data_IF_701365310790
#
_entry.id   IF_701365310790
#
_cell.length_a   1.000
_cell.length_b   1.000
_cell.length_c   1.000
_cell.angle_alpha   90.00
_cell.angle_beta   90.00
_cell.angle_gamma   90.00
#
_symmetry.space_group_name_H-M   'P 1'
#
loop_
_entity.id
_entity.type
_entity.pdbx_description
1 polymer ?
#
# COMPACT_ATOMS: atom_id res chain seq x y z
N UNK A 1 -7.81 15.73 -4.64
CA UNK A 1 -7.82 15.29 -3.29
C UNK A 1 -7.76 13.54 -2.33
N UNK A 2 -9.20 13.64 -3.27
CA UNK A 2 -9.65 11.87 -3.21
C UNK A 2 -8.40 10.96 -3.45
N UNK A 3 -7.61 10.99 -4.44
CA UNK A 3 -6.51 9.93 -4.71
C UNK A 3 -5.70 10.33 -4.15
N UNK A 4 -5.13 11.28 -3.77
CA UNK A 4 -4.12 11.71 -2.29
C UNK A 4 -4.31 10.90 -1.68
N UNK A 5 -5.84 10.84 -0.72
CA UNK A 5 -6.07 10.09 -0.15
C UNK A 5 -6.33 8.51 -0.20
N UNK A 6 -6.56 7.86 -1.27
CA UNK A 6 -6.25 6.54 -1.86
C UNK A 6 -4.87 6.43 -1.67
N UNK A 7 -4.18 7.13 -2.55
CA UNK A 7 -2.76 6.85 -2.51
C UNK A 7 -2.07 6.62 -1.05
N UNK A 8 -2.35 7.49 -0.52
CA UNK A 8 -1.67 7.71 1.30
C UNK A 8 -2.36 6.75 1.97
N UNK A 9 -3.14 6.29 2.10
CA UNK A 9 -3.98 4.69 2.62
C UNK A 9 -2.80 3.87 2.15
N UNK A 10 -3.01 3.67 0.88
CA UNK A 10 -2.28 2.17 0.62
C UNK A 10 -0.77 2.05 0.56
N UNK A 11 -0.48 3.24 1.06
CA UNK A 11 1.21 3.17 1.18
C UNK A 11 1.13 3.33 2.48
N UNK A 12 0.82 3.94 3.09
CA UNK A 12 0.83 3.84 4.98
C UNK A 12 0.61 2.32 5.30
N UNK A 13 -0.29 1.93 5.00
CA UNK A 13 -0.63 0.13 5.74
C UNK A 13 0.54 -0.20 4.76
N UNK A 14 0.85 -0.68 3.75
CA UNK A 14 2.09 -1.47 3.01
C UNK A 14 3.21 -1.01 3.46
N UNK A 15 3.66 0.29 4.32
CA UNK A 15 4.92 0.30 4.82
C UNK A 15 4.98 -0.15 6.02
N UNK A 16 4.02 -0.15 6.81
CA UNK A 16 3.77 -0.52 8.22
C UNK A 16 3.51 -1.80 8.30
N UNK A 17 3.73 -2.66 7.53
CA UNK A 17 4.54 -4.13 7.10
C UNK A 17 5.79 -4.09 7.12
N UNK A 18 6.24 -3.65 6.02
CA UNK A 18 7.73 -3.58 5.47
C UNK A 18 8.31 -2.90 7.12
N UNK A 19 7.78 -1.96 7.53
CA UNK A 19 9.41 -1.29 8.55
C UNK A 19 9.63 -2.73 9.74
N UNK A 20 8.57 -3.17 10.20
CA UNK A 20 8.64 -4.31 10.87
C UNK A 20 8.59 -5.38 10.87
N UNK A 21 8.66 -5.91 9.48
CA UNK A 21 8.44 -7.16 8.85
C UNK A 21 9.50 -8.37 9.60
N UNK A 22 10.70 -8.26 9.81
CA UNK A 22 11.45 -9.18 10.23
C UNK A 22 11.34 -9.12 12.00
N UNK A 23 11.12 -8.01 12.45
CA UNK A 23 10.96 -8.72 13.40
C UNK A 23 9.46 -8.64 14.31
N UNK A 24 8.52 -8.85 13.44
CA UNK A 24 6.80 -9.07 13.74
C UNK A 24 7.16 -10.40 13.13
N UNK A 25 7.82 -11.26 12.36
CA UNK A 25 7.51 -12.67 12.29
C UNK A 25 8.34 -13.79 13.19
N UNK A 26 9.33 -12.87 13.75
CA UNK A 26 10.10 -13.54 14.91
C UNK A 26 9.11 -13.18 16.11
N UNK A 27 8.64 -12.31 16.21
CA UNK A 27 7.84 -11.97 17.49
C UNK A 27 6.51 -13.07 17.40
N UNK A 28 5.70 -13.01 16.34
CA UNK A 28 4.52 -13.85 16.13
C UNK A 28 4.98 -15.08 16.10
N UNK A 29 6.20 -15.76 16.22
CA UNK A 29 6.11 -17.40 15.61
C UNK A 29 8.02 -17.54 16.79
N UNK A 30 7.57 -17.19 18.15
CA UNK A 30 9.02 -16.52 18.99
C UNK A 30 9.36 -18.38 19.18
N UNK A 31 10.69 -18.52 18.75
CA UNK A 31 11.64 -19.70 19.28
C UNK A 31 11.56 -20.78 17.85
N UNK A 32 10.82 -20.30 16.54
CA UNK A 32 10.57 -21.06 15.67
C UNK A 32 11.37 -20.29 13.98
N UNK A 33 11.63 -18.77 14.26
CA UNK A 33 12.16 -18.18 12.84
C UNK A 33 13.23 -17.65 13.27
N UNK A 34 14.45 -18.30 12.79
CA UNK A 34 16.10 -17.34 12.89
C UNK A 34 15.87 -16.28 12.39
N UNK A 35 17.09 -15.44 12.96
CA UNK A 35 17.13 -13.94 12.17
C UNK A 35 17.90 -13.67 10.53
N UNK A 36 18.12 -15.07 10.46
CA UNK A 36 18.70 -15.34 8.86
C UNK A 36 17.10 -15.83 8.12
N UNK A 37 16.22 -16.87 8.74
CA UNK A 37 15.43 -16.80 8.15
C UNK A 37 13.84 -15.38 7.93
N UNK A 38 14.22 -14.46 8.70
CA UNK A 38 13.61 -13.88 8.84
C UNK A 38 13.97 -12.44 7.72
N UNK A 39 15.30 -12.27 7.53
CA UNK A 39 15.86 -11.36 6.54
C UNK A 39 15.45 -12.05 5.74
N UNK A 40 15.27 -13.22 5.64
CA UNK A 40 14.88 -14.52 3.82
C UNK A 40 13.50 -13.71 3.20
N UNK A 41 12.31 -13.45 4.46
CA UNK A 41 10.98 -13.14 4.50
C UNK A 41 11.17 -11.71 4.24
N UNK A 42 11.95 -11.04 4.15
CA UNK A 42 12.11 -9.18 4.04
C UNK A 42 12.49 -9.45 2.42
N UNK A 43 13.19 -10.10 2.11
CA UNK A 43 13.73 -10.68 0.68
C UNK A 43 12.63 -11.07 -0.12
N UNK A 44 12.03 -11.90 -0.05
CA UNK A 44 10.74 -12.32 -0.86
C UNK A 44 9.32 -11.33 -0.71
N UNK A 45 9.44 -10.42 0.13
CA UNK A 45 8.35 -9.18 0.04
C UNK A 45 8.52 -8.59 -0.60
N UNK A 46 10.08 -8.34 -0.90
CA UNK A 46 10.73 -7.47 -2.01
C UNK A 46 10.63 -7.87 -2.94
N UNK A 47 10.28 -9.53 -3.85
CA UNK A 47 10.46 -9.78 -4.94
C UNK A 47 8.59 -9.44 -4.91
N UNK A 48 7.94 -10.17 -4.10
CA UNK A 48 6.58 -9.65 -4.49
C UNK A 48 6.11 -8.32 -4.74
N UNK A 49 6.71 -7.13 -3.62
CA UNK A 49 6.46 -5.90 -4.04
C UNK A 49 7.01 -5.58 -5.72
N UNK A 50 7.95 -6.37 -6.04
CA UNK A 50 8.64 -5.78 -7.53
C UNK A 50 7.11 -6.72 -8.42
N UNK A 51 7.30 -8.42 -8.90
CA UNK A 51 6.22 -8.76 -9.37
C UNK A 51 4.90 -8.13 -9.60
N UNK A 52 4.12 -7.79 -8.35
CA UNK A 52 3.02 -7.25 -8.27
C UNK A 52 3.24 -5.71 -8.78
N UNK A 53 3.89 -4.92 -9.05
CA UNK A 53 4.06 -3.95 -9.91
C UNK A 53 3.56 -4.50 -11.13
N UNK A 54 4.30 -5.56 -11.58
CA UNK A 54 3.84 -6.00 -12.89
C UNK A 54 2.60 -6.59 -13.06
N UNK A 55 2.27 -7.38 -11.79
CA UNK A 55 1.22 -8.60 -12.22
C UNK A 55 -0.05 -6.96 -12.37
N UNK A 56 0.21 -5.92 -11.38
CA UNK A 56 -1.67 -5.41 -11.07
C UNK A 56 -1.39 -4.33 -11.94
N UNK A 57 -0.20 -3.99 -12.33
CA UNK A 57 -0.44 -2.50 -13.96
C UNK A 57 -1.04 -3.61 -15.05
N UNK A 58 -0.38 -4.62 -15.33
CA UNK A 58 -1.23 -5.07 -16.54
C UNK A 58 -2.46 -5.48 -15.89
N UNK A 59 -2.91 -6.34 -14.92
CA UNK A 59 -4.63 -6.81 -14.60
C UNK A 59 -5.37 -4.94 -14.35
N UNK A 60 -4.74 -4.31 -13.97
CA UNK A 60 -5.42 -2.87 -14.08
C UNK A 60 -6.13 -2.28 -15.56
N UNK A 61 -5.02 -2.93 -16.65
CA UNK A 61 -5.29 -2.72 -18.17
C UNK A 61 -6.73 -3.22 -18.34
N UNK A 62 -7.17 -4.53 -17.88
CA UNK A 62 -8.26 -4.83 -17.79
C UNK A 62 -9.18 -4.69 -17.32
N UNK A 63 -8.85 -4.61 -15.64
CA UNK A 63 -10.17 -4.39 -14.70
C UNK A 63 -10.42 -2.96 -14.93
N UNK A 64 -9.68 -2.08 -15.07
CA UNK A 64 -9.88 -0.86 -14.81
C UNK A 64 -9.17 -0.80 -13.23
N UNK A 65 -8.93 0.79 -13.44
CA UNK A 65 -7.91 1.28 -12.36
C UNK A 65 -8.69 1.37 -11.26
N UNK A 66 -9.76 2.13 -11.07
CA UNK A 66 -10.73 2.30 -10.09
C UNK A 66 -11.28 0.75 -9.18
N UNK A 67 -11.08 -0.04 -9.92
CA UNK A 67 -11.92 -1.49 -9.72
C UNK A 67 -10.45 -2.01 -9.34
N UNK A 68 -9.65 -1.93 -9.75
CA UNK A 68 -8.04 -2.54 -9.10
C UNK A 68 -7.23 -2.18 -7.89
N UNK A 69 -8.45 -0.36 -7.53
CA UNK A 69 -7.51 0.13 -6.22
C UNK A 69 -9.19 -0.33 -5.40
N UNK A 70 -10.15 -0.69 -5.90
CA UNK A 70 -11.42 -1.45 -4.96
C UNK A 70 -11.12 -2.80 -4.68
N UNK A 71 -10.62 -3.89 -5.34
CA UNK A 71 -10.15 -5.10 -4.42
C UNK A 71 -8.63 -4.57 -3.78
N UNK A 72 -8.03 -3.79 -4.29
CA UNK A 72 -6.83 -3.62 -3.32
C UNK A 72 -7.03 -3.56 -1.89
N UNK A 73 -8.41 -2.44 -1.73
CA UNK A 73 -8.94 -1.83 -0.32
C UNK A 73 -9.54 -2.71 0.55
N UNK A 74 -10.45 -3.80 -0.54
CA UNK A 74 -11.33 -5.09 -0.27
C UNK A 74 -10.52 -5.82 0.26
N UNK A 75 -10.03 -6.62 -0.79
CA UNK A 75 -9.05 -7.63 -0.16
C UNK A 75 -8.01 -7.00 0.86
N UNK A 76 -7.19 -6.05 0.60
CA UNK A 76 -6.20 -5.80 1.69
C UNK A 76 -6.93 -5.39 3.24
N UNK A 77 -8.04 -5.06 3.36
CA UNK A 77 -8.97 -4.71 4.24
C UNK A 77 -9.37 -6.38 5.05
N UNK A 78 -8.71 -7.09 4.60
CA UNK A 78 -9.24 -8.77 4.83
C UNK A 78 -8.06 -8.87 5.54
N UNK A 79 -6.99 -9.14 4.35
CA UNK A 79 -6.13 -9.45 4.73
C UNK A 79 -5.17 -8.75 6.10
N UNK A 80 -5.08 -7.71 6.57
CA UNK A 80 -4.91 -6.80 7.18
C UNK A 80 -5.38 -7.56 8.34
N UNK A 81 -6.75 -7.37 8.14
CA UNK A 81 -7.64 -8.31 9.69
C UNK A 81 -7.39 -9.58 10.07
N UNK A 82 -7.17 -10.40 9.34
CA UNK A 82 -6.88 -11.49 9.44
C UNK A 82 -5.39 -12.13 9.76
N UNK A 83 -4.71 -10.91 9.13
CA UNK A 83 -3.32 -11.39 9.84
C UNK A 83 -2.68 -11.77 10.92
N UNK A 84 -3.19 -10.84 11.85
CA UNK A 84 -3.42 -11.84 13.55
C UNK A 84 -3.68 -13.19 13.91
N UNK A 85 -4.58 -13.58 13.07
CA UNK A 85 -5.00 -14.66 13.33
C UNK A 85 -3.52 -15.64 12.82
N UNK A 86 -3.17 -15.43 12.42
CA UNK A 86 -1.64 -16.11 11.86
C UNK A 86 -0.93 -16.53 13.08
N UNK A 87 -0.83 -16.16 13.91
CA UNK A 87 -0.20 -15.82 14.89
C UNK A 87 0.25 -17.28 15.75
N UNK A 88 1.24 -17.58 16.80
CA UNK A 88 1.62 -19.17 17.63
C UNK A 88 0.81 -19.45 18.34
N UNK A 89 -0.29 -18.45 18.79
CA UNK A 89 -1.03 -18.80 20.03
C UNK A 89 -2.31 -19.02 19.19
N UNK A 90 -2.34 -18.47 18.12
CA UNK A 90 -3.80 -19.38 17.10
C UNK A 90 -3.87 -20.34 16.31
N UNK A 91 -3.99 -19.95 15.02
CA UNK A 91 -3.13 -20.94 13.75
C UNK A 91 -2.52 -21.10 13.70
N UNK A 92 -1.29 -20.95 14.26
CA UNK A 92 0.32 -20.81 14.51
C UNK A 92 0.66 -21.78 12.62
N UNK A 93 0.32 -20.75 11.88
CA UNK A 93 0.93 -21.11 10.68
C UNK A 93 1.39 -20.08 10.10
N UNK A 94 2.94 -20.47 10.37
CA UNK A 94 3.92 -19.13 9.22
C UNK A 94 4.03 -19.32 7.58
N UNK A 95 3.45 -20.56 6.80
CA UNK A 95 3.37 -20.48 5.53
C UNK A 95 1.99 -19.37 5.48
N UNK A 96 0.91 -19.35 5.90
CA UNK A 96 -0.14 -18.92 6.23
C UNK A 96 0.25 -16.94 6.43
N UNK A 97 1.22 -16.55 6.98
CA UNK A 97 1.42 -15.42 7.41
C UNK A 97 2.10 -14.64 6.48
N UNK A 98 2.88 -15.98 5.81
CA UNK A 98 4.18 -15.27 4.80
C UNK A 98 2.92 -14.73 3.22
N UNK A 99 1.94 -15.70 3.19
CA UNK A 99 1.54 -15.46 2.02
C UNK A 99 1.08 -14.33 2.18
N UNK A 100 0.16 -14.13 2.83
CA UNK A 100 -0.97 -12.91 3.16
C UNK A 100 -0.26 -12.22 3.18
N UNK A 101 1.28 -11.94 4.02
CA UNK A 101 1.95 -10.41 3.69
C UNK A 101 2.11 -10.74 2.28
N UNK A 102 2.74 -11.44 1.64
CA UNK A 102 3.44 -11.33 -0.06
C UNK A 102 2.28 -11.00 -0.49
N UNK A 103 0.93 -10.99 -0.13
CA UNK A 103 -0.19 -10.20 -1.10
C UNK A 103 -0.25 -8.79 -0.57
N UNK A 104 -0.71 -8.72 0.58
CA UNK A 104 -0.10 -7.13 0.89
C UNK A 104 0.72 -6.55 0.26
N UNK A 105 1.52 -7.06 0.22
CA UNK A 105 3.12 -6.71 0.46
C UNK A 105 3.34 -6.15 -1.98
N UNK A 106 2.43 -7.33 -2.34
CA UNK A 106 2.61 -7.23 -3.80
C UNK A 106 0.96 -5.95 -4.46
N UNK A 107 0.16 -5.83 -3.53
CA UNK A 107 -0.98 -4.82 -4.28
C UNK A 107 -0.11 -3.77 -3.94
N UNK A 108 0.62 -3.12 -2.66
CA UNK A 108 0.86 -1.81 -2.02
C UNK A 108 2.34 -1.61 -3.48
N UNK A 109 2.80 -2.68 -4.14
CA UNK A 109 3.52 -2.54 -5.55
C UNK A 109 2.68 -1.74 -6.22
N UNK A 110 1.38 -2.93 -6.75
CA UNK A 110 0.91 -2.81 -7.16
C UNK A 110 0.24 -1.37 -7.85
N UNK A 111 -0.21 -1.13 -6.38
CA UNK A 111 -1.02 0.13 -6.34
C UNK A 111 0.37 1.80 -6.82
N UNK A 112 0.99 1.85 -6.27
CA UNK A 112 2.23 2.67 -6.47
C UNK A 112 2.63 2.83 -8.04
N UNK A 113 2.22 0.93 -8.90
CA UNK A 113 2.65 1.08 -10.22
C UNK A 113 1.44 2.00 -11.23
N UNK A 114 0.06 1.63 -10.56
CA UNK A 114 -1.18 1.83 -11.42
C UNK A 114 -1.43 3.63 -11.37
N UNK A 115 -1.10 4.03 -9.89
CA UNK A 115 -1.49 5.31 -10.13
C UNK A 115 -1.18 6.41 -11.67
N UNK A 116 -0.13 6.17 -11.93
CA UNK A 116 0.23 7.11 -13.32
C UNK A 116 -1.10 6.76 -14.18
N UNK A 117 -1.40 5.90 -14.41
CA UNK A 117 -2.52 5.27 -15.85
C UNK A 117 -3.95 6.09 -15.47
N UNK A 118 -3.95 5.70 -13.64
CA UNK A 118 -5.50 6.00 -12.91
C UNK A 118 -5.66 7.69 -13.44
N UNK A 119 -4.10 8.25 -12.98
CA UNK A 119 -4.21 10.01 -13.55
C UNK A 119 -4.94 10.41 -14.60
N UNK A 120 -4.21 9.36 -15.48
CA UNK A 120 -4.24 9.27 -16.95
C UNK A 120 -5.90 9.39 -17.66
N UNK A 121 -6.43 8.69 -16.82
CA UNK A 121 -7.53 7.84 -16.98
C UNK A 121 -8.97 9.00 -16.81
N UNK A 122 -8.35 9.87 -15.62
CA UNK A 122 -9.46 11.00 -15.20
C UNK A 122 -9.09 12.63 -15.35
N UNK A 123 -8.15 12.55 -16.09
CA UNK A 123 -7.65 14.30 -16.48
C UNK A 123 -6.84 13.94 -17.24
N UNK A 124 -6.72 12.93 -18.28
CA UNK A 124 -5.90 13.30 -19.83
C UNK A 124 -4.50 12.88 -19.73
N UNK A 125 -4.06 13.18 -20.72
CA UNK A 125 -2.88 13.11 -20.73
C UNK A 125 -1.90 14.07 -20.51
N UNK A 126 -2.40 15.16 -20.83
CA UNK A 126 -1.24 16.36 -21.09
C UNK A 126 -0.74 16.75 -19.82
N UNK A 127 -1.65 16.66 -18.76
CA UNK A 127 -1.16 17.24 -17.07
C UNK A 127 -0.82 16.23 -15.72
N UNK A 128 -0.92 14.90 -17.05
CA UNK A 128 -0.69 13.73 -15.86
C UNK A 128 0.82 13.68 -14.69
N UNK A 129 2.06 14.35 -15.85
CA UNK A 129 3.04 14.56 -14.55
C UNK A 129 3.00 15.19 -13.83
N UNK A 130 2.65 16.46 -13.89
CA UNK A 130 2.40 17.54 -12.82
C UNK A 130 1.72 16.98 -12.08
N UNK A 131 0.57 16.68 -12.05
CA UNK A 131 -0.33 16.22 -10.70
C UNK A 131 0.11 14.76 -9.96
N UNK A 132 0.86 13.90 -10.78
CA UNK A 132 1.49 12.61 -10.43
C UNK A 132 2.57 13.38 -9.45
N UNK A 133 3.64 14.35 -9.86
CA UNK A 133 4.21 14.91 -8.73
C UNK A 133 3.35 15.47 -7.69
N UNK A 134 2.92 16.31 -8.01
CA UNK A 134 1.47 16.91 -6.12
C UNK A 134 1.39 15.16 -5.63
N UNK A 135 0.78 14.52 -5.81
CA UNK A 135 0.04 13.17 -5.36
C UNK A 135 1.80 12.88 -5.08
N UNK A 136 3.04 12.33 -5.49
CA UNK A 136 3.72 11.98 -4.60
C UNK A 136 4.33 12.66 -3.41
N UNK A 137 2.97 13.70 -2.64
CA UNK A 137 3.54 14.28 -1.38
C UNK A 137 2.80 12.88 -0.35
N UNK A 138 2.00 12.39 -0.99
CA UNK A 138 0.81 11.58 -0.25
C UNK A 138 1.97 10.55 0.27
N UNK A 139 2.57 10.17 -0.76
CA UNK A 139 3.42 8.61 -0.18
C UNK A 139 4.83 9.16 0.43
N UNK A 140 5.18 10.38 0.32
CA UNK A 140 6.42 11.12 1.56
C UNK A 140 5.74 11.53 2.65
N UNK A 141 4.40 11.89 2.67
CA UNK A 141 3.65 11.90 4.05
C UNK A 141 3.59 9.93 4.93
N UNK A 142 3.11 9.22 4.07
CA UNK A 142 2.91 8.19 4.17
C UNK A 142 4.19 7.63 4.90
N UNK A 143 5.58 7.97 4.35
CA UNK A 143 6.58 7.58 4.81
C UNK A 143 6.87 8.14 5.94
N UNK A 144 6.18 8.69 6.67
CA UNK A 144 6.20 9.41 7.91
C UNK A 144 5.77 9.22 9.06
N UNK A 145 4.22 8.79 8.45
CA UNK A 145 3.14 8.69 9.38
C UNK A 145 3.19 7.21 9.34
N UNK A 146 3.49 6.12 8.77
CA UNK A 146 3.82 4.64 8.75
C UNK A 146 4.41 4.16 9.99
N UNK A 147 5.94 4.59 9.61
CA UNK A 147 6.96 4.73 10.84
C UNK A 147 6.31 5.43 12.49
N UNK A 148 5.72 6.74 11.98
CA UNK A 148 4.89 6.81 13.40
C UNK A 148 3.94 6.45 14.04
N UNK A 149 3.36 5.80 13.43
CA UNK A 149 1.97 4.95 14.23
C UNK A 149 2.84 3.69 14.18
N UNK A 150 3.66 2.83 13.18
CA UNK A 150 3.97 1.85 14.12
C UNK A 150 5.20 2.00 15.16
N UNK A 151 5.80 2.99 15.07
CA UNK A 151 7.04 2.54 16.22
C UNK A 151 6.07 3.14 17.41
N UNK A 152 5.57 4.21 17.43
CA UNK A 152 4.78 4.86 18.20
C UNK A 152 3.87 4.22 19.22
N UNK A 153 3.40 2.81 18.38
CA UNK A 153 2.72 2.09 19.23
C UNK A 153 3.32 0.66 19.79
N UNK A 154 4.64 0.76 19.24
CA UNK A 154 5.71 -0.25 19.63
C UNK A 154 6.09 0.18 21.11
N UNK A 155 6.73 1.46 21.06
CA UNK A 155 7.28 2.50 21.77
C UNK A 155 6.05 2.24 23.42
N UNK A 156 5.13 2.75 22.90
CA UNK A 156 3.75 2.40 24.28
C UNK A 156 3.91 1.22 24.60
N UNK A 157 3.80 0.25 24.13
CA UNK A 157 4.11 -1.11 24.62
C UNK A 157 5.15 -1.40 25.25
N UNK A 158 6.68 -0.87 24.76
CA UNK A 158 8.01 -1.58 26.09
C UNK A 158 8.02 -1.22 26.92
N UNK A 159 7.15 0.80 27.24
CA UNK A 159 7.65 1.70 27.71
C UNK A 159 7.04 0.90 29.36
N UNK A 160 5.51 0.66 28.83
CA UNK A 160 4.92 0.09 29.49
C UNK A 160 4.67 -1.69 30.14
N UNK A 161 5.70 -2.28 29.98
CA UNK A 161 6.59 -3.39 30.02
C UNK A 161 5.62 -4.61 29.83
N UNK A 162 4.83 -3.78 28.78
CA UNK A 162 3.62 -5.03 27.69
C UNK A 162 4.46 -5.82 27.04
N UNK A 163 3.66 -6.77 26.59
CA UNK A 163 4.04 -7.88 25.10
C UNK A 163 4.56 -7.27 24.07
N UNK A 164 5.35 -7.09 23.69
CA UNK A 164 5.59 -6.10 22.17
C UNK A 164 5.46 -6.91 21.16
N UNK A 165 4.29 -8.23 20.98
CA UNK A 165 3.67 -9.06 20.32
C UNK A 165 2.17 -8.81 20.22
N UNK A 166 1.52 -8.16 21.41
CA UNK A 166 0.43 -7.76 21.62
C UNK A 166 0.31 -6.41 20.71
N UNK A 167 1.34 -5.94 20.65
CA UNK A 167 1.23 -4.57 19.84
C UNK A 167 0.56 -4.57 18.44
N UNK A 168 1.51 -5.75 17.62
CA UNK A 168 1.20 -6.50 16.05
C UNK A 168 0.34 -6.57 15.78
N UNK A 169 -1.06 -6.35 16.56
CA UNK A 169 -2.28 -6.88 15.79
C UNK A 169 -3.45 -5.55 15.81
N UNK A 170 -2.90 -4.99 16.86
CA UNK A 170 -3.38 -2.80 17.26
C UNK A 170 -2.99 -2.63 15.81
N UNK A 171 -1.43 -2.55 15.78
CA UNK A 171 -1.20 -1.87 14.18
C UNK A 171 -1.48 -2.33 12.73
N UNK A 172 -1.65 -3.37 12.89
CA UNK A 172 -2.34 -4.33 11.92
C UNK A 172 -3.78 -3.88 11.35
N UNK A 173 -5.22 -4.14 12.87
CA UNK A 173 -6.23 -3.35 12.62
C UNK A 173 -6.32 -2.02 11.75
N UNK A 174 -5.16 -1.11 12.94
CA UNK A 174 -5.09 0.21 12.51
C UNK A 174 -4.97 0.46 10.74
N UNK A 175 -4.04 -0.35 10.28
CA UNK A 175 -3.91 -0.55 9.05
C UNK A 175 -5.22 -0.76 7.73
N UNK A 176 -5.92 -1.68 8.66
CA UNK A 176 -7.52 -2.15 7.98
C UNK A 176 -8.01 -1.16 7.93
N UNK A 177 -8.22 -0.35 9.13
CA UNK A 177 -8.69 1.07 8.98
C UNK A 177 -8.40 1.93 8.02
N UNK A 178 -7.26 2.50 7.90
CA UNK A 178 -7.10 2.82 6.83
C UNK A 178 -7.35 2.44 5.33
N UNK A 179 -7.54 0.69 4.96
CA UNK A 179 -7.88 0.31 3.98
C UNK A 179 -9.32 0.69 3.94
N UNK A 180 -10.18 0.84 4.64
CA UNK A 180 -11.75 1.09 4.77
C UNK A 180 -11.83 2.42 4.66
N UNK A 181 -10.63 3.53 5.13
CA UNK A 181 -10.78 4.59 4.61
C UNK A 181 -10.71 5.36 3.15
N UNK A 182 -9.60 4.44 2.68
CA UNK A 182 -8.99 4.28 1.60
C UNK A 182 -9.88 3.66 0.31
N UNK A 183 -10.62 3.02 0.94
CA UNK A 183 -11.79 2.02 0.14
C UNK A 183 -13.04 3.24 -0.20
N UNK A 184 -13.43 3.81 0.68
CA UNK A 184 -14.43 5.06 0.53
C UNK A 184 -14.04 6.09 -0.04
N UNK A 185 -12.79 6.75 -0.19
CA UNK A 185 -12.21 7.76 -1.09
C UNK A 185 -12.05 7.45 -2.23
N UNK A 186 -11.64 6.09 -2.16
CA UNK A 186 -11.89 5.40 -3.89
C UNK A 186 -13.48 5.59 -4.67
N UNK A 187 -14.42 4.87 -3.50
CA UNK A 187 -15.50 4.95 -4.51
C UNK A 187 -15.65 6.30 -4.79
N UNK A 188 -15.90 7.08 -3.84
CA UNK A 188 -16.30 8.80 -4.32
C UNK A 188 -15.21 9.46 -5.59
N UNK A 189 -14.72 8.87 -5.73
CA UNK A 189 -13.33 8.89 -7.11
C UNK A 189 -14.33 9.00 -8.28
N UNK A 190 -14.18 9.89 -9.14
CA UNK A 190 -15.09 10.45 -10.52
C UNK A 190 -14.78 10.94 -11.53
N UNK A 191 -14.50 10.43 -12.82
CA UNK A 191 -13.53 10.92 -13.72
C UNK A 191 -14.33 12.22 -14.37
N UNK A 192 -13.23 13.09 -14.24
CA UNK A 192 -13.33 14.74 -14.64
C UNK A 192 -13.79 14.44 -16.41
N UNK A 193 -15.22 15.60 -16.64
CA UNK A 193 -15.66 15.32 -18.16
C UNK A 193 -14.71 15.95 -18.87
N UNK A 194 -14.38 15.05 -20.24
CA UNK A 194 -13.83 15.26 -21.26
C UNK A 194 -14.04 16.63 -21.56
N UNK A 195 -14.32 17.48 -21.57
CA UNK A 195 -14.28 19.20 -22.17
C UNK A 195 -13.51 19.72 -20.84
N UNK A 196 -13.41 19.64 -19.91
CA UNK A 196 -12.51 19.77 -19.21
C UNK A 196 -10.70 19.80 -19.44
N UNK A 197 -11.01 18.79 -20.08
CA UNK A 197 -9.05 18.41 -20.69
C UNK A 197 -8.54 18.91 -21.51
N UNK A 198 -7.17 19.16 -21.42
CA UNK A 198 -6.84 19.99 -22.16
C UNK A 198 -6.07 19.21 -23.61
N UNK A 199 -6.73 19.67 -24.71
CA UNK A 199 -6.69 18.61 -25.90
C UNK A 199 -4.83 18.71 -26.11
N UNK A 200 -4.30 18.46 -26.45
CA UNK A 200 -3.13 17.77 -27.23
C UNK A 200 -2.49 19.02 -27.86
N UNK A 201 -3.88 19.11 -28.85
CA UNK A 201 -3.54 19.67 -30.08
C UNK A 201 -3.69 21.19 -30.19
N UNK A 202 -3.56 21.55 -29.24
CA UNK A 202 -3.83 22.94 -28.59
C UNK A 202 -3.08 24.04 -28.24
N UNK A 203 -1.54 22.85 -28.33
CA UNK A 203 0.40 23.12 -27.97
C UNK A 203 0.19 23.93 -29.43
N UNK A 204 0.67 25.18 -29.65
CA UNK A 204 1.32 26.04 -30.55
C UNK A 204 2.54 24.67 -30.83
N UNK A 205 2.59 24.42 -31.99
CA UNK A 205 4.31 23.96 -32.73
C UNK A 205 5.07 24.98 -32.34
N UNK A 206 6.16 24.14 -31.21
CA UNK A 206 7.21 24.51 -30.85
C UNK A 206 7.90 24.89 -32.03
N UNK A 207 7.72 26.23 -32.27
CA UNK A 207 8.48 26.83 -33.62
C UNK A 207 10.10 25.95 -33.91
N UNK A 208 10.95 25.75 -34.60
CA UNK A 208 12.86 25.57 -34.50
C UNK A 208 13.02 26.08 -34.30
N UNK A 209 13.86 26.40 -32.83
CA UNK A 209 14.56 27.11 -32.04
C UNK A 209 15.49 27.55 -33.29
N UNK A 210 16.22 28.84 -33.58
CA UNK A 210 16.96 29.32 -33.70
C UNK A 210 18.25 29.02 -32.52
#
# INVERSE_FOLDING_TARGET
YLLWIVLFCNVTAGIGILEDASPMIQDFFKGHILAAAAGGFVGLLSIFNMAGRFFWASMSDFLGRKATYFIFFTLGAILFFTLPLTRGDHLNSVPLFVAIAAVIISMYGGGFATIPAYLKDLFGGYNVSAIHGRLLTAWSTAGIVGPLIVNGILDHYVSNHLNKQDAYPQILHIMCGLMVVGFVANLLVRPVAEKHWMAEQNLAPVGPGH
#
